data_IF_543040049180
#
_entry.id   IF_543040049180
#
_cell.length_a   1.000
_cell.length_b   1.000
_cell.length_c   1.000
_cell.angle_alpha   90.00
_cell.angle_beta   90.00
_cell.angle_gamma   90.00
#
_symmetry.space_group_name_H-M   'P 1'
#
loop_
_entity.id
_entity.type
_entity.pdbx_description
1 polymer ?
#
# COMPACT_ATOMS: atom_id res chain seq x y z
N UNK A 1 12.93 9.06 16.78
CA UNK A 1 14.36 7.54 16.05
C UNK A 1 14.45 6.64 16.88
N UNK A 2 13.56 5.61 16.44
CA UNK A 2 13.68 4.09 17.24
C UNK A 2 15.40 3.83 17.02
N UNK A 3 16.17 3.17 17.76
CA UNK A 3 17.01 2.58 17.95
C UNK A 3 16.92 1.08 18.23
N UNK A 4 17.98 0.29 17.50
CA UNK A 4 18.14 -1.11 17.63
C UNK A 4 19.63 -1.37 18.43
N UNK A 5 19.65 -1.71 19.63
CA UNK A 5 21.09 -2.08 20.07
C UNK A 5 21.05 -3.55 21.03
N UNK A 6 21.50 -3.37 21.72
CA UNK A 6 21.81 -4.93 22.35
C UNK A 6 20.82 -5.01 23.59
N UNK A 7 20.84 -3.62 23.99
CA UNK A 7 19.91 -3.71 24.48
C UNK A 7 18.20 -3.36 25.04
N UNK A 8 18.05 -3.01 23.29
CA UNK A 8 16.78 -2.96 22.89
C UNK A 8 16.93 -4.08 21.42
N UNK A 9 16.93 -5.22 21.50
CA UNK A 9 17.53 -5.85 20.33
C UNK A 9 15.98 -6.12 19.47
N UNK A 10 15.11 -5.41 19.92
CA UNK A 10 13.70 -5.86 19.12
C UNK A 10 13.03 -4.95 18.69
N UNK A 11 12.60 -4.76 17.45
CA UNK A 11 11.28 -3.22 17.42
C UNK A 11 10.54 -3.66 16.44
N UNK A 12 9.25 -3.53 16.81
CA UNK A 12 7.75 -3.96 15.91
C UNK A 12 7.56 -2.47 15.03
N UNK A 13 7.30 -2.63 13.85
CA UNK A 13 7.23 -1.58 12.68
C UNK A 13 6.38 -2.13 11.32
N UNK A 14 5.15 -0.79 10.92
CA UNK A 14 4.28 -1.34 10.29
C UNK A 14 5.29 0.02 9.05
N UNK A 15 5.32 -0.14 7.93
CA UNK A 15 5.92 0.37 6.58
C UNK A 15 4.76 -0.15 5.32
N UNK A 16 3.93 1.04 4.41
CA UNK A 16 3.33 0.43 3.20
C UNK A 16 2.22 1.31 3.15
N UNK A 17 1.83 2.11 2.38
CA UNK A 17 0.69 2.72 2.14
C UNK A 17 0.64 2.64 0.15
N UNK A 18 0.18 1.49 -0.25
CA UNK A 18 0.17 1.16 -2.06
C UNK A 18 1.42 0.71 -2.39
N UNK A 19 2.60 -0.02 -1.36
CA UNK A 19 3.96 -0.58 -2.04
C UNK A 19 3.82 -1.94 -2.45
N UNK A 20 4.60 -2.23 -3.47
CA UNK A 20 4.47 -3.43 -4.30
C UNK A 20 6.07 -3.93 -3.94
N UNK A 21 6.56 -3.17 -3.32
CA UNK A 21 8.34 -3.19 -2.75
C UNK A 21 8.78 -2.85 -1.63
N UNK A 22 9.37 -3.37 -0.87
CA UNK A 22 9.63 -2.73 0.23
C UNK A 22 11.26 -2.84 0.46
N UNK A 23 12.03 -1.63 0.41
CA UNK A 23 13.19 -1.96 0.02
C UNK A 23 14.24 -1.34 1.78
N UNK A 24 14.96 -2.23 1.73
CA UNK A 24 16.02 -2.34 3.53
C UNK A 24 17.31 -1.55 2.61
N UNK A 25 17.68 -0.72 3.22
CA UNK A 25 19.34 -0.11 2.74
C UNK A 25 19.92 0.59 3.85
N UNK A 26 21.15 1.25 3.77
CA UNK A 26 21.54 2.56 4.31
C UNK A 26 20.97 3.81 4.24
N UNK A 27 20.28 4.93 4.89
CA UNK A 27 20.25 5.93 4.76
C UNK A 27 20.94 7.00 3.76
N UNK A 28 22.29 6.84 3.87
CA UNK A 28 23.16 7.37 2.66
C UNK A 28 22.89 7.17 1.01
N UNK A 29 22.16 5.56 1.35
CA UNK A 29 21.64 5.26 -0.58
C UNK A 29 19.90 6.26 -0.93
N UNK A 30 20.33 7.33 -0.14
CA UNK A 30 18.48 8.02 -0.43
C UNK A 30 18.20 8.62 -2.11
N UNK A 31 19.71 9.25 -2.28
CA UNK A 31 19.75 9.61 -3.66
C UNK A 31 20.32 8.71 -4.62
N UNK A 32 20.11 7.80 -4.43
CA UNK A 32 20.73 6.61 -5.57
C UNK A 32 19.56 5.57 -6.26
N UNK A 33 18.92 5.62 -4.75
CA UNK A 33 17.64 4.43 -4.97
C UNK A 33 16.38 5.00 -5.22
N UNK A 34 16.40 5.72 -6.49
CA UNK A 34 15.07 6.46 -6.88
C UNK A 34 14.38 5.65 -8.04
N UNK A 35 14.74 4.94 -8.73
CA UNK A 35 13.85 3.71 -9.61
C UNK A 35 14.18 2.60 -8.94
N UNK A 36 13.08 1.33 -9.48
CA UNK A 36 12.76 0.09 -9.48
C UNK A 36 14.09 -0.24 -9.98
N UNK A 37 14.40 0.18 -10.98
CA UNK A 37 15.76 -0.53 -11.49
C UNK A 37 17.14 -0.21 -10.80
N UNK A 38 17.12 0.82 -10.14
CA UNK A 38 18.17 1.30 -9.36
C UNK A 38 18.42 0.39 -7.77
N UNK A 39 16.94 0.46 -7.41
CA UNK A 39 16.62 -1.05 -6.06
C UNK A 39 16.98 -1.97 -6.70
N UNK A 40 16.70 -2.60 -7.77
CA UNK A 40 16.59 -4.00 -8.37
C UNK A 40 18.72 -4.38 -8.53
N UNK A 41 19.21 -2.94 -8.99
CA UNK A 41 20.91 -3.41 -9.32
C UNK A 41 21.59 -3.08 -7.72
N UNK A 42 21.50 -2.39 -7.11
CA UNK A 42 21.46 -2.33 -5.75
C UNK A 42 21.18 -3.42 -4.52
N UNK A 43 20.29 -4.08 -4.58
CA UNK A 43 20.22 -5.29 -4.73
C UNK A 43 21.15 -6.31 -4.58
N UNK A 44 21.06 -6.68 -6.24
CA UNK A 44 22.13 -7.56 -6.64
C UNK A 44 23.43 -6.90 -6.35
N UNK A 45 23.80 -6.10 -6.26
CA UNK A 45 25.08 -5.40 -5.71
C UNK A 45 25.74 -6.19 -4.02
N UNK A 46 24.12 -6.57 -3.18
CA UNK A 46 24.53 -6.73 -1.93
C UNK A 46 24.40 -4.92 -0.66
N UNK A 47 24.46 -3.41 -1.80
CA UNK A 47 24.09 -2.74 -0.85
C UNK A 47 22.51 -2.41 -1.09
N UNK A 48 21.31 -3.50 -0.65
CA UNK A 48 19.88 -3.26 -0.58
C UNK A 48 19.37 -4.76 -0.30
N UNK A 49 18.10 -4.89 0.17
CA UNK A 49 17.42 -6.00 0.41
C UNK A 49 16.37 -5.35 -0.11
N UNK A 50 15.48 -6.29 -0.88
CA UNK A 50 14.39 -6.01 -1.81
C UNK A 50 13.29 -7.76 -1.24
N UNK A 51 11.91 -6.81 -0.63
CA UNK A 51 10.86 -7.48 -0.54
C UNK A 51 9.90 -7.07 -1.52
N UNK A 52 9.40 -8.27 -2.36
CA UNK A 52 8.36 -7.86 -3.23
C UNK A 52 6.87 -8.56 -2.28
N UNK A 53 6.09 -7.29 -2.57
CA UNK A 53 4.52 -7.49 -1.67
C UNK A 53 3.36 -8.02 -2.88
N UNK A 54 2.96 -9.06 -3.09
CA UNK A 54 1.55 -9.75 -3.52
C UNK A 54 1.21 -8.59 -3.99
N UNK A 55 0.34 -7.75 -2.82
CA UNK A 55 -0.62 -6.57 -2.86
C UNK A 55 0.20 -5.42 -2.16
N UNK A 56 -0.96 -4.96 -2.46
CA UNK A 56 -0.33 -3.40 -2.04
C UNK A 56 -0.66 -2.76 -0.75
N UNK A 57 -0.68 -3.18 0.10
CA UNK A 57 -1.19 -3.07 1.87
C UNK A 57 -0.50 -3.03 2.77
N UNK A 58 1.09 -2.95 2.33
CA UNK A 58 1.96 -2.51 3.18
C UNK A 58 2.65 -4.03 3.90
N UNK A 59 3.79 -3.97 5.01
CA UNK A 59 3.66 -4.80 6.14
C UNK A 59 3.32 -4.36 7.40
N UNK A 60 3.48 -5.55 7.87
CA UNK A 60 3.79 -5.95 9.70
C UNK A 60 5.04 -6.18 9.67
N UNK A 61 5.71 -5.81 10.29
CA UNK A 61 6.78 -6.29 10.51
C UNK A 61 8.17 -6.35 11.98
N UNK A 62 9.09 -7.11 12.19
CA UNK A 62 9.80 -6.87 13.17
C UNK A 62 11.23 -6.87 12.88
N UNK A 63 12.19 -5.60 13.50
CA UNK A 63 13.37 -5.72 13.35
C UNK A 63 14.10 -6.45 14.16
N UNK A 64 14.52 -7.33 14.57
CA UNK A 64 15.77 -8.02 15.14
C UNK A 64 17.28 -8.02 15.09
N UNK A 65 17.83 -7.10 16.47
CA UNK A 65 19.45 -7.56 16.61
C UNK A 65 19.93 -8.80 17.21
N UNK A 66 20.75 -9.50 16.38
CA UNK A 66 21.33 -10.64 17.72
C UNK A 66 20.25 -11.99 17.39
N UNK A 67 20.15 -12.87 18.06
CA UNK A 67 19.21 -14.00 18.08
C UNK A 67 17.56 -13.88 18.34
N UNK A 68 17.16 -14.55 17.33
CA UNK A 68 15.69 -15.25 17.28
C UNK A 68 15.53 -15.49 18.44
N UNK A 69 14.42 -15.01 18.84
CA UNK A 69 13.41 -16.23 19.80
C UNK A 69 12.79 -17.78 19.42
N UNK A 70 12.76 -18.51 20.23
CA UNK A 70 12.05 -19.65 19.70
C UNK A 70 11.41 -19.92 18.70
N UNK A 71 10.07 -19.34 19.57
CA UNK A 71 8.66 -19.26 18.45
C UNK A 71 8.91 -18.48 17.07
N UNK A 72 9.89 -17.33 17.04
CA UNK A 72 10.08 -16.76 15.80
C UNK A 72 11.42 -17.77 14.90
N UNK A 73 12.17 -18.61 15.81
CA UNK A 73 12.96 -19.50 14.86
C UNK A 73 12.25 -20.62 14.37
N UNK A 74 11.15 -21.33 14.70
CA UNK A 74 9.86 -21.56 14.38
C UNK A 74 9.03 -22.08 13.07
N UNK A 75 8.49 -20.75 13.80
CA UNK A 75 7.08 -20.67 12.77
C UNK A 75 7.10 -20.13 11.25
N UNK A 76 8.82 -19.68 11.14
CA UNK A 76 9.00 -18.82 9.94
C UNK A 76 8.11 -19.85 8.69
N UNK A 77 7.82 -20.05 7.26
CA UNK A 77 7.57 -20.78 6.20
C UNK A 77 8.65 -20.38 5.04
N UNK A 78 9.39 -19.15 5.18
CA UNK A 78 10.16 -18.58 4.02
C UNK A 78 11.01 -17.93 4.61
N UNK A 79 12.26 -17.97 4.14
CA UNK A 79 13.54 -16.94 4.73
C UNK A 79 14.30 -17.11 3.49
N UNK A 80 15.29 -15.38 3.41
CA UNK A 80 15.63 -15.12 2.68
C UNK A 80 16.84 -14.30 3.10
N UNK A 81 18.22 -14.21 2.79
CA UNK A 81 19.02 -13.57 3.33
C UNK A 81 19.89 -13.15 2.43
N UNK A 82 20.58 -11.59 2.94
CA UNK A 82 21.75 -10.81 1.89
C UNK A 82 22.14 -9.78 2.87
N UNK A 83 23.80 -9.77 2.43
CA UNK A 83 24.46 -8.78 2.92
C UNK A 83 24.24 -7.14 2.94
N UNK A 84 23.95 -6.20 3.57
CA UNK A 84 23.97 -5.42 3.48
C UNK A 84 25.04 -4.38 4.55
N UNK A 85 25.76 -3.38 3.64
CA UNK A 85 26.14 -2.52 4.22
C UNK A 85 26.05 -1.39 5.15
N UNK A 86 25.87 -1.06 6.44
CA UNK A 86 25.31 0.35 6.50
C UNK A 86 26.41 1.23 7.79
N UNK A 87 26.77 2.01 6.62
CA UNK A 87 27.91 2.62 6.88
C UNK A 87 27.67 3.95 8.02
N UNK A 88 26.51 4.81 7.68
CA UNK A 88 25.72 5.41 8.83
C UNK A 88 24.96 5.10 10.02
N UNK A 89 25.22 3.73 9.66
CA UNK A 89 24.17 3.41 11.56
C UNK A 89 22.62 3.45 10.96
N UNK A 90 22.14 3.87 10.13
CA UNK A 90 21.23 4.60 9.51
C UNK A 90 20.63 3.26 8.74
N UNK A 91 19.95 2.57 9.27
CA UNK A 91 18.85 1.41 8.72
C UNK A 91 17.59 2.19 7.58
N UNK A 92 16.95 2.05 6.90
CA UNK A 92 15.67 2.45 6.43
C UNK A 92 14.88 1.25 6.12
N UNK A 93 13.70 1.11 5.97
CA UNK A 93 12.89 0.44 5.41
C UNK A 93 11.66 1.05 4.83
N UNK A 94 11.80 1.11 3.52
CA UNK A 94 11.46 2.09 2.81
C UNK A 94 10.11 1.11 1.50
N UNK A 95 8.83 1.59 2.07
CA UNK A 95 7.70 1.10 0.67
C UNK A 95 7.55 2.42 -0.33
N UNK A 96 8.49 3.57 -0.83
CA UNK A 96 8.58 3.95 -1.55
C UNK A 96 8.54 5.47 -0.83
N UNK A 97 8.58 5.89 0.35
CA UNK A 97 8.30 7.54 0.57
C UNK A 97 10.00 8.23 0.85
N UNK A 98 11.12 7.15 1.19
CA UNK A 98 12.42 7.59 1.63
C UNK A 98 13.12 7.41 0.56
N UNK A 99 13.51 6.60 -0.23
CA UNK A 99 14.26 7.01 -1.52
C UNK A 99 14.24 7.59 -2.95
N UNK A 100 14.85 8.52 -3.29
CA UNK A 100 14.63 9.39 -4.62
C UNK A 100 13.35 10.48 -4.19
N UNK A 101 13.10 10.73 -2.65
CA UNK A 101 12.23 11.51 -2.34
C UNK A 101 13.32 12.89 -0.90
N UNK A 102 12.77 14.15 -1.14
CA UNK A 102 13.70 14.77 -0.56
C UNK A 102 12.83 15.12 0.86
N UNK A 103 13.31 13.89 2.00
CA UNK A 103 13.01 14.42 3.21
C UNK A 103 13.39 15.22 4.22
N UNK A 104 12.56 15.57 4.68
CA UNK A 104 13.37 16.36 6.18
C UNK A 104 14.06 15.80 6.67
N UNK A 105 15.24 16.57 7.39
CA UNK A 105 16.20 15.83 7.84
C UNK A 105 15.65 15.42 10.12
N UNK A 106 14.96 15.94 9.85
CA UNK A 106 14.15 15.71 11.51
C UNK A 106 12.86 14.54 10.83
N UNK A 107 12.59 13.52 9.90
CA UNK A 107 11.52 13.34 9.66
C UNK A 107 12.25 11.72 10.03
N UNK A 108 11.83 10.81 10.64
CA UNK A 108 12.39 9.62 11.26
C UNK A 108 11.50 8.28 10.82
N UNK A 109 10.65 9.04 10.75
CA UNK A 109 9.19 7.85 10.59
C UNK A 109 7.91 8.34 9.55
N UNK A 110 7.66 7.72 8.86
CA UNK A 110 6.21 8.06 7.94
C UNK A 110 5.61 6.43 7.86
N UNK A 111 4.02 6.52 8.07
CA UNK A 111 3.62 5.35 6.84
C UNK A 111 4.45 4.64 5.99
N UNK A 112 5.20 5.35 5.01
CA UNK A 112 5.50 5.07 4.06
C UNK A 112 7.23 4.69 3.99
N UNK A 113 7.53 4.89 5.34
CA UNK A 113 8.59 4.40 5.50
C UNK A 113 9.44 4.93 7.09
N UNK A 114 10.66 4.14 7.41
CA UNK A 114 10.83 3.97 8.82
C UNK A 114 12.47 3.97 8.73
N UNK A 115 13.01 4.99 9.46
CA UNK A 115 14.77 5.20 9.96
C UNK A 115 14.83 4.46 11.60
N UNK A 116 16.18 3.85 11.38
CA UNK A 116 16.13 3.13 12.98
C UNK A 116 17.65 3.05 12.75
N UNK A 117 18.55 3.97 13.86
CA UNK A 117 19.43 3.59 14.64
C UNK A 117 20.45 2.03 14.60
N UNK A 118 21.51 1.93 14.14
CA UNK A 118 21.96 0.34 14.07
C UNK A 118 22.93 0.95 14.48
N UNK A 119 24.13 0.01 14.82
CA UNK A 119 25.52 0.28 15.17
C UNK A 119 26.11 0.21 13.98
N UNK A 120 27.22 1.08 13.11
CA UNK A 120 27.48 0.78 11.52
C UNK A 120 28.16 0.06 11.76
N UNK A 121 28.26 -0.82 10.31
CA UNK A 121 28.98 -1.65 9.93
C UNK A 121 28.46 -2.86 8.67
N UNK A 122 28.77 -3.92 8.59
CA UNK A 122 28.20 -5.23 7.47
C UNK A 122 27.59 -5.47 8.45
N UNK A 123 25.99 -6.01 8.18
CA UNK A 123 25.07 -7.07 8.06
C UNK A 123 24.79 -8.19 7.55
N UNK A 124 24.64 -9.18 7.60
CA UNK A 124 23.69 -9.99 7.29
C UNK A 124 22.25 -9.93 7.80
N UNK A 125 21.51 -9.21 6.67
CA UNK A 125 19.81 -9.62 6.81
C UNK A 125 19.51 -10.49 6.79
N UNK A 126 18.50 -10.96 7.43
CA UNK A 126 17.84 -12.24 7.04
C UNK A 126 16.32 -12.04 7.03
N UNK A 127 15.58 -12.49 5.78
CA UNK A 127 14.28 -11.84 6.49
C UNK A 127 13.47 -13.45 6.53
N UNK A 128 12.33 -13.10 7.30
CA UNK A 128 11.73 -14.59 7.84
C UNK A 128 10.06 -13.94 7.66
N UNK A 129 9.58 -14.72 6.39
CA UNK A 129 8.00 -14.65 5.92
C UNK A 129 7.18 -15.51 7.00
N UNK A 130 6.32 -15.20 7.54
CA UNK A 130 4.76 -16.07 8.19
C UNK A 130 4.46 -16.16 7.76
N UNK A 131 2.91 -16.95 7.93
CA UNK A 131 2.06 -17.81 7.64
C UNK A 131 0.91 -16.68 7.24
N UNK A 132 0.93 -15.76 8.88
CA UNK A 132 0.05 -14.29 8.55
C UNK A 132 0.24 -13.17 7.28
N UNK A 133 1.24 -13.64 6.20
CA UNK A 133 1.85 -12.66 5.34
C UNK A 133 1.01 -12.74 4.20
N UNK A 134 0.97 -12.07 3.47
CA UNK A 134 0.42 -12.25 1.83
C UNK A 134 1.59 -12.77 1.09
N UNK A 135 3.01 -12.43 1.23
CA UNK A 135 4.21 -13.30 0.78
C UNK A 135 3.90 -14.58 1.17
N UNK A 136 3.45 -15.11 2.29
CA UNK A 136 3.53 -16.68 2.09
C UNK A 136 2.16 -17.15 1.80
N UNK A 137 1.25 -16.33 1.62
CA UNK A 137 0.13 -16.98 1.03
C UNK A 137 0.34 -17.17 -0.55
N UNK A 138 1.31 -15.73 -1.38
CA UNK A 138 1.06 -16.19 -2.71
C UNK A 138 2.55 -17.42 -2.57
N UNK A 139 3.25 -17.68 -2.05
CA UNK A 139 4.16 -18.71 -1.98
C UNK A 139 3.66 -20.02 -2.04
N UNK A 140 2.84 -20.27 -1.34
CA UNK A 140 1.81 -21.30 -0.56
C UNK A 140 0.68 -21.47 -1.86
N UNK A 141 0.12 -20.92 -2.71
CA UNK A 141 -1.38 -20.78 -3.41
C UNK A 141 -1.04 -22.27 -4.27
N UNK A 142 0.01 -22.59 -4.54
CA UNK A 142 -0.15 -23.89 -5.40
C UNK A 142 0.04 -25.09 -5.09
N UNK A 143 0.33 -25.59 -3.50
CA UNK A 143 0.20 -26.43 -2.52
C UNK A 143 -1.19 -26.95 -2.30
N UNK A 144 -1.99 -26.29 -2.20
CA UNK A 144 -3.44 -27.01 -2.33
C UNK A 144 -3.70 -27.72 -1.03
N UNK A 145 -2.98 -26.90 0.25
CA UNK A 145 -2.98 -27.28 1.86
C UNK A 145 -4.11 -26.91 2.38
N UNK A 146 -5.00 -27.54 3.04
CA UNK A 146 -6.16 -27.45 3.91
C UNK A 146 -5.25 -26.68 5.42
N UNK A 147 -5.05 -25.50 5.10
CA UNK A 147 -5.44 -24.25 6.70
C UNK A 147 -5.62 -25.15 7.76
N UNK A 148 -7.38 -25.49 7.70
CA UNK A 148 -8.03 -25.98 8.55
C UNK A 148 -7.65 -27.16 9.22
N UNK A 149 -7.34 -27.97 8.23
CA UNK A 149 -7.13 -29.56 8.87
C UNK A 149 -5.86 -29.62 8.86
N UNK A 150 -4.72 -28.85 8.36
CA UNK A 150 -3.43 -28.87 9.01
C UNK A 150 -3.08 -28.12 10.32
N UNK A 151 -4.19 -27.30 10.58
CA UNK A 151 -4.17 -26.37 11.90
C UNK A 151 -5.08 -27.45 13.07
N UNK A 152 -5.93 -28.16 12.84
CA UNK A 152 -6.72 -29.19 13.34
C UNK A 152 -5.84 -30.47 14.14
N UNK A 153 -4.85 -31.19 13.08
CA UNK A 153 -4.31 -32.06 12.55
C UNK A 153 -2.75 -31.57 14.00
N UNK A 154 -2.63 -30.37 14.05
CA UNK A 154 -1.40 -30.05 15.06
C UNK A 154 -1.64 -29.72 16.42
N UNK A 155 -3.10 -28.89 16.72
CA UNK A 155 -3.68 -28.81 17.68
C UNK A 155 -5.00 -28.96 18.09
N UNK A 156 -5.32 -30.52 18.30
CA UNK A 156 -6.91 -30.79 17.71
C UNK A 156 -7.49 -30.66 19.02
N UNK A 157 -7.04 -30.23 20.23
CA UNK A 157 -8.12 -29.84 20.83
C UNK A 157 -8.00 -27.96 21.54
N UNK A 158 -7.77 -27.45 20.27
CA UNK A 158 -7.61 -25.94 20.44
C UNK A 158 -8.45 -25.50 19.19
N UNK A 159 -9.81 -23.91 19.77
CA UNK A 159 -10.03 -23.24 18.80
C UNK A 159 -9.29 -22.96 17.51
N UNK A 160 -10.44 -23.00 16.44
CA UNK A 160 -9.80 -21.96 15.05
C UNK A 160 -9.53 -20.65 15.28
N UNK A 161 -8.46 -19.86 15.26
CA UNK A 161 -8.95 -18.50 15.51
C UNK A 161 -8.94 -17.79 13.97
N UNK A 162 -10.10 -16.84 13.95
CA UNK A 162 -10.45 -16.39 12.82
C UNK A 162 -9.50 -16.20 12.22
N UNK A 163 -8.43 -15.43 12.00
CA UNK A 163 -7.57 -14.68 10.82
C UNK A 163 -7.20 -16.33 10.01
N UNK A 164 -7.55 -17.27 10.64
CA UNK A 164 -6.66 -18.58 9.96
C UNK A 164 -8.33 -18.75 9.14
N UNK A 165 -9.47 -18.96 9.22
CA UNK A 165 -10.40 -18.83 8.93
C UNK A 165 -10.61 -17.69 7.89
N UNK A 166 -10.38 -16.22 7.82
CA UNK A 166 -9.98 -15.74 6.67
C UNK A 166 -9.33 -15.98 5.89
N UNK A 167 -8.03 -16.69 6.27
CA UNK A 167 -7.08 -16.51 5.73
C UNK A 167 -7.31 -17.90 4.44
N UNK A 168 -8.14 -18.57 5.17
CA UNK A 168 -8.71 -20.28 4.08
C UNK A 168 -9.55 -19.52 3.26
N UNK A 169 -10.25 -18.43 3.55
CA UNK A 169 -11.68 -18.03 2.42
C UNK A 169 -11.43 -17.02 1.69
N UNK A 170 -9.94 -16.37 1.57
CA UNK A 170 -9.49 -15.48 0.84
C UNK A 170 -8.79 -15.82 -0.07
N UNK A 171 -8.63 -17.82 -0.21
CA UNK A 171 -7.95 -18.34 -0.91
C UNK A 171 -9.20 -18.32 -1.84
N UNK A 172 -8.68 -18.66 -3.29
CA UNK A 172 -9.35 -18.89 -4.49
C UNK A 172 -9.41 -20.99 -4.50
N UNK A 173 -9.75 -21.21 -3.23
CA UNK A 173 -9.42 -22.89 -2.89
C UNK A 173 -10.96 -23.07 -2.75
N UNK A 174 -11.38 -23.88 -3.37
CA UNK A 174 -13.03 -24.46 -3.32
C UNK A 174 -12.97 -25.29 -2.30
N UNK A 175 -11.51 -26.28 -1.97
CA UNK A 175 -11.49 -27.19 -0.77
C UNK A 175 -11.78 -26.86 0.27
N UNK A 176 -11.21 -25.39 0.82
CA UNK A 176 -11.32 -24.88 2.24
C UNK A 176 -13.01 -24.17 2.18
N UNK A 177 -13.84 -24.03 1.05
CA UNK A 177 -15.24 -23.06 1.34
C UNK A 177 -16.08 -23.84 1.74
N UNK A 178 -16.27 -25.52 1.39
CA UNK A 178 -17.05 -26.40 2.14
C UNK A 178 -16.86 -26.82 3.77
N UNK A 179 -15.22 -26.80 3.45
CA UNK A 179 -14.97 -26.75 5.45
C UNK A 179 -15.16 -25.31 6.01
N UNK A 180 -15.13 -24.54 5.80
CA UNK A 180 -15.37 -23.13 6.29
C UNK A 180 -16.85 -23.24 6.44
N UNK A 181 -17.87 -23.74 5.76
CA UNK A 181 -19.48 -23.74 5.93
C UNK A 181 -19.64 -24.98 6.47
N UNK A 182 -19.16 -25.58 7.20
CA UNK A 182 -18.90 -27.26 8.25
C UNK A 182 -18.62 -26.47 9.50
N UNK A 183 -17.63 -25.20 9.52
CA UNK A 183 -17.51 -24.74 10.83
C UNK A 183 -18.63 -24.63 12.19
N UNK A 184 -18.59 -25.32 13.12
CA UNK A 184 -19.75 -24.36 14.41
C UNK A 184 -18.91 -23.01 14.65
N UNK A 185 -19.88 -22.78 15.08
CA UNK A 185 -19.49 -20.88 15.93
C UNK A 185 -18.77 -21.41 17.40
N UNK A 186 -18.90 -22.19 18.26
CA UNK A 186 -18.04 -22.56 19.57
C UNK A 186 -16.61 -23.74 19.08
N UNK A 187 -16.27 -23.77 17.57
CA UNK A 187 -15.11 -23.87 16.90
C UNK A 187 -14.40 -22.95 16.54
N UNK A 188 -14.47 -21.84 16.84
CA UNK A 188 -14.03 -20.44 15.81
C UNK A 188 -13.57 -19.34 17.03
N UNK A 189 -12.57 -18.65 17.09
CA UNK A 189 -11.90 -18.26 18.49
C UNK A 189 -12.13 -16.68 17.66
N UNK A 190 -13.11 -16.20 17.68
CA UNK A 190 -13.14 -14.92 17.38
C UNK A 190 -12.84 -13.78 18.39
N UNK A 191 -12.38 -13.79 19.62
CA UNK A 191 -11.57 -13.17 20.39
C UNK A 191 -9.97 -13.08 20.43
N UNK A 192 -9.41 -13.83 19.39
CA UNK A 192 -8.20 -13.89 19.09
C UNK A 192 -7.69 -12.75 18.43
N UNK A 193 -6.39 -12.44 19.05
CA UNK A 193 -6.15 -11.22 18.53
C UNK A 193 -5.75 -10.95 17.10
N UNK A 194 -5.58 -9.93 16.26
CA UNK A 194 -5.50 -10.17 14.94
C UNK A 194 -4.00 -10.01 14.60
N UNK A 195 -3.52 -9.01 15.48
CA UNK A 195 -2.06 -8.47 15.48
C UNK A 195 -0.51 -9.64 15.43
N UNK A 196 -0.26 -9.93 14.18
CA UNK A 196 0.76 -10.19 13.95
C UNK A 196 1.80 -10.11 13.36
N UNK A 197 2.67 -10.70 13.38
CA UNK A 197 3.99 -10.01 12.81
C UNK A 197 4.00 -10.69 11.35
N UNK A 198 3.93 -10.05 10.04
CA UNK A 198 4.25 -10.45 8.99
C UNK A 198 5.15 -11.22 8.83
N UNK A 199 6.60 -10.21 8.49
CA UNK A 199 7.50 -10.05 8.28
C UNK A 199 8.77 -10.15 9.35
N UNK A 200 9.78 -10.98 9.62
CA UNK A 200 10.84 -10.54 10.64
C UNK A 200 12.41 -10.21 9.76
N UNK A 201 12.90 -9.41 10.14
CA UNK A 201 14.27 -8.95 9.51
C UNK A 201 14.98 -9.09 10.68
N UNK A 202 15.85 -10.26 10.44
CA UNK A 202 17.01 -10.01 11.15
C UNK A 202 17.98 -9.77 10.95
N UNK A 203 18.93 -8.74 11.90
CA UNK A 203 20.14 -8.15 12.14
C UNK A 203 20.96 -9.21 12.43
N UNK A 204 22.54 -9.51 11.74
CA UNK A 204 23.42 -10.38 12.33
C UNK A 204 24.58 -9.80 11.91
N UNK A 205 25.70 -9.17 12.30
CA UNK A 205 26.77 -8.92 11.90
C UNK A 205 27.68 -9.99 11.06
N UNK A 206 27.62 -9.49 10.35
CA UNK A 206 28.46 -9.87 8.99
C UNK A 206 29.71 -10.82 9.43
N UNK A 207 29.65 -12.27 9.88
CA UNK A 207 30.42 -12.97 10.05
C UNK A 207 30.90 -13.74 8.51
N UNK A 208 32.66 -14.07 8.47
CA UNK A 208 32.57 -14.50 6.93
C UNK A 208 31.75 -15.80 7.03
N UNK A 209 31.58 -15.62 5.21
CA UNK A 209 30.75 -16.51 4.76
C UNK A 209 29.92 -17.30 5.48
N UNK A 210 27.97 -16.83 4.84
CA UNK A 210 26.61 -17.86 5.04
C UNK A 210 26.76 -17.11 3.53
N UNK A 211 25.75 -18.63 2.77
CA UNK A 211 25.37 -18.36 1.50
C UNK A 211 24.31 -17.47 1.70
N UNK A 212 24.18 -16.19 0.59
CA UNK A 212 23.64 -15.48 0.47
C UNK A 212 22.26 -15.59 -0.89
N UNK A 213 20.94 -15.68 -0.62
CA UNK A 213 20.06 -15.85 -1.27
C UNK A 213 19.71 -15.18 -2.80
N UNK A 214 19.90 -15.75 -3.66
CA UNK A 214 19.79 -15.18 -5.02
C UNK A 214 18.91 -14.43 -5.34
N UNK A 215 18.93 -13.31 -6.09
CA UNK A 215 17.75 -12.40 -6.93
C UNK A 215 17.91 -12.52 -7.60
N UNK A 216 16.27 -12.72 -8.52
CA UNK A 216 16.45 -13.15 -9.76
C UNK A 216 16.55 -11.68 -10.33
N UNK A 217 16.54 -12.06 -11.76
CA UNK A 217 16.64 -10.56 -12.64
C UNK A 217 15.54 -9.87 -12.46
N UNK A 218 14.46 -9.86 -12.30
CA UNK A 218 12.97 -8.94 -11.75
C UNK A 218 13.39 -8.65 -10.04
N UNK A 219 14.52 -8.48 -9.67
CA UNK A 219 14.42 -8.15 -8.62
C UNK A 219 13.55 -9.07 -7.41
N UNK A 220 13.36 -10.10 -7.61
CA UNK A 220 12.58 -10.99 -6.59
C UNK A 220 13.39 -12.04 -6.09
N UNK A 221 13.45 -12.01 -4.43
CA UNK A 221 14.41 -12.75 -3.42
C UNK A 221 13.91 -14.11 -4.01
N UNK A 222 14.96 -14.77 -4.10
CA UNK A 222 14.23 -16.35 -4.21
C UNK A 222 14.20 -17.38 -2.99
N UNK A 223 13.30 -17.15 -2.02
CA UNK A 223 12.88 -17.54 -1.12
C UNK A 223 13.30 -19.05 -0.88
N UNK A 224 13.96 -19.34 0.09
CA UNK A 224 13.95 -21.02 0.89
C UNK A 224 12.28 -21.04 1.41
N UNK A 225 12.24 -22.26 0.91
CA UNK A 225 10.65 -22.11 1.81
C UNK A 225 10.77 -23.65 2.67
N UNK A 226 10.51 -23.47 3.95
CA UNK A 226 9.61 -24.31 4.22
C UNK A 226 8.83 -24.66 4.86
N UNK A 227 7.74 -26.19 4.60
CA UNK A 227 6.78 -26.66 5.73
C UNK A 227 6.85 -27.46 6.50
N UNK A 228 6.62 -26.52 7.75
CA UNK A 228 6.88 -26.67 8.90
C UNK A 228 5.80 -28.39 9.13
N UNK A 229 6.15 -28.95 9.80
CA UNK A 229 5.59 -30.71 10.43
C UNK A 229 4.35 -30.24 11.03
N UNK A 230 4.38 -29.65 12.58
CA UNK A 230 3.27 -28.90 13.19
C UNK A 230 2.90 -27.49 12.27
N UNK A 231 1.53 -27.31 12.11
CA UNK A 231 0.89 -25.60 11.95
C UNK A 231 1.81 -25.13 13.05
N UNK A 232 2.39 -23.48 11.96
CA UNK A 232 3.00 -22.53 12.36
C UNK A 232 2.39 -21.56 12.93
N UNK A 233 3.03 -21.17 14.40
CA UNK A 233 2.20 -20.36 15.44
C UNK A 233 2.31 -19.14 14.69
N UNK A 234 1.80 -18.22 14.65
CA UNK A 234 1.62 -16.85 14.54
C UNK A 234 2.19 -15.99 15.55
N UNK A 235 3.51 -15.13 15.25
CA UNK A 235 3.97 -14.44 15.90
C UNK A 235 3.54 -13.03 16.44
N UNK A 236 3.58 -12.79 17.95
CA UNK A 236 2.49 -11.73 18.18
C UNK A 236 2.89 -10.33 17.62
N UNK A 237 2.74 -9.19 17.27
CA UNK A 237 3.51 -8.11 17.56
C UNK A 237 2.73 -7.00 18.77
N UNK A 238 3.51 -5.67 19.05
CA UNK A 238 3.13 -5.39 19.61
C UNK A 238 2.59 -3.77 19.12
N UNK A 239 2.54 -3.73 17.91
CA UNK A 239 1.97 -3.02 16.80
C UNK A 239 0.31 -3.23 16.56
N UNK A 240 -0.11 -2.18 17.05
CA UNK A 240 -1.67 -2.60 17.10
C UNK A 240 -1.60 -2.81 15.51
N UNK A 241 -3.31 -3.50 15.61
CA UNK A 241 -3.22 -3.88 13.93
C UNK A 241 -3.61 -2.44 12.98
N UNK A 242 -3.62 -1.70 13.52
CA UNK A 242 -3.86 -0.25 13.21
C UNK A 242 -2.82 0.52 12.41
N UNK A 243 -1.59 -0.12 12.36
CA UNK A 243 -0.48 0.39 11.82
C UNK A 243 0.50 -0.33 10.90
N UNK A 244 -0.49 -1.92 10.33
CA UNK A 244 -0.16 -2.10 8.85
C UNK A 244 -0.19 -0.77 8.17
N UNK A 245 0.17 -0.61 7.61
CA UNK A 245 0.21 0.99 6.49
C UNK A 245 -1.38 0.75 5.75
N UNK A 246 -2.25 0.60 6.34
CA UNK A 246 -3.65 0.95 6.48
C UNK A 246 -3.65 2.40 7.35
N UNK A 247 -3.50 3.34 6.48
CA UNK A 247 -4.51 3.89 6.52
C UNK A 247 -5.07 3.91 4.52
N UNK A 248 -5.45 3.03 4.98
CA UNK A 248 -6.39 2.65 3.72
C UNK A 248 -7.68 3.22 4.22
N UNK A 249 -7.88 4.22 3.15
CA UNK A 249 -8.54 5.73 3.42
C UNK A 249 -10.20 4.66 3.27
N UNK A 250 -10.05 3.97 2.43
CA UNK A 250 -11.65 2.80 2.09
C UNK A 250 -11.41 1.65 3.22
N UNK A 251 -10.54 1.76 4.13
CA UNK A 251 -10.77 0.51 5.27
C UNK A 251 -11.35 1.31 6.15
N UNK A 252 -10.57 2.24 6.58
CA UNK A 252 -11.55 3.28 7.34
C UNK A 252 -12.70 4.62 7.38
N UNK A 253 -13.44 4.61 5.95
CA UNK A 253 -14.06 4.91 5.80
C UNK A 253 -15.49 3.61 5.91
N UNK A 254 -14.97 2.56 5.17
CA UNK A 254 -15.50 1.62 5.60
C UNK A 254 -15.84 1.05 7.29
N UNK A 255 -14.92 1.29 8.12
CA UNK A 255 -14.93 1.50 9.50
C UNK A 255 -15.96 2.47 10.52
N UNK A 256 -15.61 3.06 9.85
CA UNK A 256 -16.71 4.82 10.45
C UNK A 256 -17.76 4.33 9.57
N UNK A 257 -18.22 4.07 8.57
CA UNK A 257 -19.71 3.38 8.59
C UNK A 257 -20.07 2.46 9.04
N UNK A 258 -19.50 1.62 9.13
CA UNK A 258 -20.16 0.25 10.31
C UNK A 258 -20.31 0.48 11.58
N UNK A 259 -19.71 1.43 12.15
CA UNK A 259 -19.65 2.38 13.29
C UNK A 259 -21.24 3.41 13.66
N UNK A 260 -21.82 3.36 12.31
CA UNK A 260 -22.60 4.94 11.78
C UNK A 260 -21.89 6.15 12.35
N UNK A 261 -20.95 6.18 12.38
CA UNK A 261 -20.28 7.60 13.01
C UNK A 261 -19.82 8.12 10.67
N UNK A 262 -21.17 8.30 10.62
CA UNK A 262 -21.01 9.12 9.17
C UNK A 262 -20.32 10.74 8.71
N UNK A 263 -20.07 11.57 10.16
CA UNK A 263 -19.49 12.63 10.30
C UNK A 263 -18.27 12.37 9.72
N UNK A 264 -17.63 11.45 11.04
CA UNK A 264 -15.83 10.95 10.43
C UNK A 264 -15.68 10.17 9.50
N UNK A 265 -16.64 9.21 8.72
CA UNK A 265 -16.59 8.45 7.85
C UNK A 265 -16.50 9.65 6.54
N UNK A 266 -17.14 10.78 6.79
CA UNK A 266 -17.43 11.50 5.43
C UNK A 266 -15.90 12.71 5.74
N UNK A 267 -15.36 12.79 6.26
CA UNK A 267 -14.58 13.45 6.83
C UNK A 267 -13.31 12.46 6.74
N UNK A 268 -12.79 11.79 6.55
CA UNK A 268 -11.71 10.60 6.41
C UNK A 268 -11.92 10.08 4.89
N UNK A 269 -12.95 10.39 4.26
CA UNK A 269 -13.55 10.38 2.86
C UNK A 269 -13.26 11.55 2.53
N UNK A 270 -13.37 12.46 2.69
CA UNK A 270 -13.36 13.92 1.77
C UNK A 270 -11.96 14.15 1.94
N UNK A 271 -10.75 14.07 3.01
CA UNK A 271 -9.76 13.87 3.33
C UNK A 271 -8.87 12.82 2.43
N UNK A 272 -9.59 11.74 1.87
CA UNK A 272 -9.13 10.67 1.10
C UNK A 272 -9.09 11.19 -0.15
N UNK A 273 -10.02 11.61 -0.66
CA UNK A 273 -10.70 12.33 -2.27
C UNK A 273 -9.75 13.36 -2.66
N UNK A 274 -9.81 14.00 -1.30
CA UNK A 274 -8.79 15.38 -1.55
C UNK A 274 -7.55 15.03 -2.04
N UNK A 275 -6.99 14.16 -1.69
CA UNK A 275 -4.97 13.87 -2.00
C UNK A 275 -5.55 13.44 -3.24
N UNK A 276 -5.89 12.21 -3.54
CA UNK A 276 -6.69 11.55 -4.94
C UNK A 276 -7.14 12.82 -5.98
N UNK A 277 -8.18 13.98 -6.21
CA UNK A 277 -7.79 14.38 -6.84
C UNK A 277 -7.14 15.36 -6.85
N UNK A 278 -6.53 16.03 -5.89
CA UNK A 278 -5.18 16.87 -5.90
C UNK A 278 -4.13 16.41 -6.66
N UNK A 279 -3.63 14.66 -6.82
CA UNK A 279 -2.84 13.49 -7.81
C UNK A 279 -3.25 13.39 -8.97
N UNK A 280 -4.56 13.77 -9.00
CA UNK A 280 -5.56 13.89 -10.36
C UNK A 280 -5.11 14.99 -10.97
N UNK A 281 -5.36 15.94 -10.38
CA UNK A 281 -4.95 17.21 -10.81
C UNK A 281 -3.90 18.07 -11.46
N UNK A 282 -3.11 17.35 -10.65
CA UNK A 282 -1.74 17.77 -11.13
C UNK A 282 -0.92 17.06 -12.32
N UNK A 283 -1.60 15.74 -12.58
CA UNK A 283 -1.22 14.97 -14.24
C UNK A 283 -2.47 15.90 -14.72
N UNK A 284 -3.52 16.11 -14.53
CA UNK A 284 -4.42 16.70 -15.66
C UNK A 284 -3.57 18.51 -15.85
N UNK A 285 -3.52 19.01 -15.16
CA UNK A 285 -2.41 20.61 -15.40
C UNK A 285 -1.17 19.91 -15.98
N UNK A 286 -0.49 18.81 -15.60
CA UNK A 286 0.87 18.34 -16.61
C UNK A 286 0.12 18.58 -18.06
N UNK A 287 -0.74 17.69 -18.34
CA UNK A 287 -1.03 17.07 -19.75
C UNK A 287 -1.44 18.65 -20.34
N UNK A 288 -1.96 19.35 -19.72
CA UNK A 288 -2.75 20.71 -20.27
C UNK A 288 -1.59 21.79 -20.66
N UNK A 289 -0.65 21.54 -19.73
CA UNK A 289 0.66 22.30 -19.76
C UNK A 289 1.80 22.04 -20.78
N UNK A 290 1.92 20.65 -20.96
CA UNK A 290 2.20 20.08 -22.23
C UNK A 290 1.46 20.46 -23.52
N UNK A 291 0.38 19.91 -23.59
CA UNK A 291 -0.52 20.26 -24.64
C UNK A 291 -0.40 21.88 -25.20
N UNK A 292 -0.15 22.84 -24.03
CA UNK A 292 -0.29 24.28 -24.22
C UNK A 292 1.51 24.94 -24.50
N UNK A 293 2.50 23.80 -24.33
CA UNK A 293 3.86 24.40 -24.95
C UNK A 293 3.57 24.24 -26.66
N UNK A 294 3.13 23.79 -27.40
CA UNK A 294 2.99 23.67 -28.98
C UNK A 294 3.54 24.82 -29.55
N UNK A 295 4.15 25.49 -30.38
CA UNK A 295 4.63 26.81 -30.41
C UNK A 295 3.66 27.57 -31.41
N UNK A 296 3.30 28.84 -30.79
CA UNK A 296 2.54 29.95 -30.59
C UNK A 296 2.23 30.28 -32.34
N UNK A 297 3.07 30.01 -33.55
CA UNK A 297 3.02 29.46 -34.91
C UNK A 297 1.58 28.70 -35.43
N UNK A 298 1.68 27.66 -34.66
CA UNK A 298 1.21 26.56 -35.21
C UNK A 298 -0.51 26.89 -34.58
N UNK A 299 -0.54 27.21 -33.10
CA UNK A 299 -2.09 27.98 -32.74
C UNK A 299 -2.77 28.57 -33.65
N UNK A 300 -1.44 29.96 -34.00
CA UNK A 300 -2.54 30.97 -35.15
C UNK A 300 -2.88 30.36 -36.25
N UNK A 301 -2.57 29.60 -37.10
CA UNK A 301 -2.56 29.20 -38.21
C UNK A 301 -4.14 28.09 -38.31
N UNK A 302 -4.07 27.18 -36.87
CA UNK A 302 -5.15 26.38 -36.57
C UNK A 302 -6.35 27.36 -36.00
N UNK A 303 -6.08 28.52 -34.69
CA UNK A 303 -6.90 29.45 -34.77
C UNK A 303 -7.74 30.06 -36.09
N UNK A 304 -7.00 30.87 -36.97
CA UNK A 304 -7.15 31.40 -37.86
C UNK A 304 -8.04 30.34 -39.19
N UNK A 305 -7.88 28.63 -39.04
CA UNK A 305 -8.32 27.86 -39.81
C UNK A 305 -9.95 27.59 -38.96
N UNK A 306 -10.02 27.51 -37.87
CA UNK A 306 -11.31 27.15 -37.21
C UNK A 306 -12.52 28.73 -37.47
N UNK A 307 -11.75 29.59 -37.27
CA UNK A 307 -12.32 31.13 -37.11
C UNK A 307 -13.00 30.55 -38.84
N UNK A 308 -11.93 31.09 -39.80
CA UNK A 308 -12.62 30.80 -41.30
C UNK A 308 -13.77 29.58 -41.31
N UNK A 309 -13.39 28.43 -40.26
CA UNK A 309 -14.66 27.27 -40.57
C UNK A 309 -16.32 27.86 -39.91
N UNK A 310 -16.06 28.49 -39.03
CA UNK A 310 -16.81 29.58 -38.09
C UNK A 310 -17.77 30.51 -38.75
N UNK A 311 -16.74 31.22 -39.32
CA UNK A 311 -17.31 32.53 -40.28
C UNK A 311 -18.03 31.86 -41.51
N UNK A 312 -17.61 30.92 -42.35
CA UNK A 312 -18.30 30.34 -43.20
C UNK A 312 -19.95 29.58 -43.13
N UNK A 313 -19.54 28.86 -41.85
CA UNK A 313 -21.29 28.36 -41.09
C UNK A 313 -21.84 29.32 -40.18
N UNK A 314 -21.68 30.21 -39.92
CA UNK A 314 -22.39 31.75 -39.39
C UNK A 314 -22.04 33.24 -39.73
N UNK A 315 -23.12 33.55 -40.79
CA UNK A 315 -23.34 34.70 -41.57
C UNK A 315 -23.45 36.18 -41.20
N UNK A 316 -22.82 36.11 -39.76
CA UNK A 316 -22.89 37.58 -39.14
C UNK A 316 -21.72 38.20 -38.90
N UNK A 317 -21.41 39.18 -39.28
CA UNK A 317 -20.25 39.71 -39.28
C UNK A 317 -19.60 40.81 -38.04
N UNK A 318 -20.68 40.54 -37.23
CA UNK A 318 -20.75 41.42 -36.16
C UNK A 318 -20.87 40.83 -34.46
N UNK A 319 -19.81 39.61 -34.21
CA UNK A 319 -20.07 39.56 -33.01
C UNK A 319 -18.39 39.47 -32.72
N UNK A 320 -17.55 40.79 -32.43
CA UNK A 320 -16.42 40.76 -32.21
C UNK A 320 -16.19 40.39 -30.29
N UNK A 321 -15.96 39.28 -30.43
CA UNK A 321 -16.15 39.53 -28.70
C UNK A 321 -14.56 39.33 -27.86
N UNK A 322 -13.84 40.56 -27.07
CA UNK A 322 -12.41 40.95 -26.90
C UNK A 322 -12.20 39.71 -26.30
N UNK A 323 -10.91 38.89 -26.00
CA UNK A 323 -10.82 37.66 -25.57
C UNK A 323 -9.90 38.15 -24.46
N UNK A 324 -10.14 38.02 -22.74
CA UNK A 324 -9.93 37.20 -21.84
C UNK A 324 -10.57 37.61 -20.67
N UNK A 325 -11.79 37.11 -20.67
CA UNK A 325 -12.91 36.76 -19.81
C UNK A 325 -12.89 34.92 -19.82
N UNK A 326 -11.73 34.21 -19.80
CA UNK A 326 -12.36 32.64 -19.27
C UNK A 326 -13.28 32.54 -18.37
N UNK A 327 -14.60 32.53 -18.62
CA UNK A 327 -15.72 32.21 -17.78
C UNK A 327 -15.51 31.24 -17.25
N UNK A 328 -15.31 31.17 -15.92
CA UNK A 328 -15.66 29.99 -15.20
C UNK A 328 -16.05 28.66 -15.55
N UNK A 329 -15.61 27.85 -16.56
CA UNK A 329 -16.46 26.49 -17.17
C UNK A 329 -16.06 25.85 -16.20
N UNK A 330 -17.05 25.38 -15.26
CA UNK A 330 -16.79 23.88 -14.29
C UNK A 330 -16.29 22.92 -14.88
N UNK A 331 -15.19 22.09 -14.50
CA UNK A 331 -14.76 21.01 -15.27
C UNK A 331 -15.49 20.16 -14.24
N UNK A 332 -16.98 19.41 -14.53
CA UNK A 332 -17.19 18.46 -14.13
C UNK A 332 -16.40 17.51 -14.49
N UNK A 333 -15.82 16.32 -13.29
CA UNK A 333 -15.35 15.24 -13.24
C UNK A 333 -16.78 14.20 -12.41
N UNK A 334 -16.56 12.94 -12.90
CA UNK A 334 -17.13 12.15 -12.45
C UNK A 334 -16.13 10.75 -11.99
N UNK A 335 -16.46 10.55 -10.96
CA UNK A 335 -15.24 8.77 -10.38
C UNK A 335 -16.51 8.46 -9.85
N UNK A 336 -16.61 7.01 -10.37
CA UNK A 336 -17.42 6.08 -9.88
C UNK A 336 -16.22 5.16 -9.08
N UNK A 337 -16.58 4.84 -7.51
CA UNK A 337 -15.79 4.27 -6.61
C UNK A 337 -16.65 3.00 -6.54
N UNK A 338 -16.47 1.69 -6.13
CA UNK A 338 -17.20 0.67 -5.82
C UNK A 338 -16.74 0.58 -4.25
N UNK A 339 -18.02 0.35 -3.32
CA UNK A 339 -17.98 0.07 -2.02
C UNK A 339 -18.02 -1.45 -2.00
N UNK A 340 -16.56 -1.87 -1.57
CA UNK A 340 -16.21 -3.06 -0.78
C UNK A 340 -16.50 -3.52 0.19
N UNK A 341 -17.82 -3.37 0.58
CA UNK A 341 -18.31 -3.98 2.15
C UNK A 341 -19.17 -5.71 1.74
N UNK A 342 -18.94 -6.82 2.39
CA UNK A 342 -20.08 -7.67 2.25
C UNK A 342 -21.46 -6.80 2.62
N UNK A 343 -21.56 -5.91 3.14
CA UNK A 343 -23.19 -5.16 3.58
C UNK A 343 -23.77 -4.66 2.23
N UNK A 344 -22.60 -4.13 1.33
CA UNK A 344 -22.74 -2.97 0.51
C UNK A 344 -22.38 -3.54 -1.22
N UNK A 345 -21.77 -4.81 -1.41
CA UNK A 345 -21.45 -4.88 -2.63
C UNK A 345 -22.31 -5.03 -3.61
N UNK A 346 -21.76 -3.86 -4.68
CA UNK A 346 -22.58 -3.85 -5.63
C UNK A 346 -23.50 -2.22 -5.49
N UNK A 347 -22.94 -1.81 -4.45
CA UNK A 347 -23.66 0.14 -4.08
C UNK A 347 -22.34 0.82 -4.99
N UNK A 348 -22.57 1.60 -6.29
CA UNK A 348 -22.03 2.68 -6.48
C UNK A 348 -22.13 3.96 -5.80
N UNK A 349 -21.21 5.05 -5.36
CA UNK A 349 -21.00 6.08 -5.07
C UNK A 349 -20.75 7.03 -5.75
N UNK A 350 -21.20 7.58 -6.37
CA UNK A 350 -21.09 8.95 -7.06
C UNK A 350 -20.28 9.98 -7.30
N UNK A 351 -19.03 10.14 -6.82
CA UNK A 351 -18.66 11.30 -6.76
C UNK A 351 -18.27 12.19 -8.03
N UNK A 352 -18.82 13.70 -7.79
CA UNK A 352 -19.01 14.73 -8.49
C UNK A 352 -18.01 15.94 -8.00
N UNK A 353 -16.71 16.57 -8.58
CA UNK A 353 -16.06 17.64 -8.28
C UNK A 353 -16.36 18.91 -9.47
N UNK A 354 -16.31 20.08 -8.66
CA UNK A 354 -16.37 21.15 -9.63
C UNK A 354 -15.05 21.74 -9.32
N UNK A 355 -14.11 21.70 -10.21
CA UNK A 355 -12.57 22.76 -10.38
C UNK A 355 -12.95 23.84 -11.12
N UNK A 356 -12.22 24.82 -10.37
CA UNK A 356 -12.22 26.43 -10.46
C UNK A 356 -10.56 26.79 -10.97
N UNK A 357 -10.58 26.92 -12.45
CA UNK A 357 -8.97 27.52 -12.38
C UNK A 357 -9.34 29.01 -12.84
N UNK A 358 -8.15 29.57 -12.19
CA UNK A 358 -7.75 31.06 -13.16
C UNK A 358 -6.23 31.18 -13.68
N UNK A 359 -6.21 31.87 -14.46
CA UNK A 359 -4.90 32.30 -15.55
C UNK A 359 -4.78 33.27 -14.72
N UNK A 360 -3.11 32.81 -14.18
CA UNK A 360 -2.03 33.93 -13.46
C UNK A 360 -1.09 34.06 -14.69
N UNK A 361 -0.25 35.80 -14.23
CA UNK A 361 0.77 35.86 -15.13
C UNK A 361 1.73 34.38 -14.87
N UNK A 362 1.59 33.53 -14.07
CA UNK A 362 2.43 32.59 -13.60
C UNK A 362 2.15 31.37 -14.45
N UNK A 363 0.83 31.53 -15.15
CA UNK A 363 0.31 30.19 -15.60
C UNK A 363 -1.57 30.07 -15.51
N UNK A 364 -2.25 29.14 -15.56
CA UNK A 364 -3.13 28.46 -14.83
C UNK A 364 -3.09 27.84 -13.62
N UNK A 365 -3.70 28.29 -12.61
CA UNK A 365 -3.68 27.91 -11.47
C UNK A 365 -5.03 27.32 -10.64
N UNK A 366 -4.99 26.57 -10.58
CA UNK A 366 -6.14 25.51 -9.28
C UNK A 366 -6.69 26.58 -8.31
N UNK A 367 -7.94 27.28 -8.56
CA UNK A 367 -8.84 28.16 -7.42
C UNK A 367 -9.41 27.79 -6.67
N UNK A 368 -9.66 26.54 -6.51
CA UNK A 368 -11.08 26.36 -5.83
C UNK A 368 -11.34 24.77 -5.78
N UNK A 369 -11.83 23.61 -5.48
CA UNK A 369 -12.58 22.37 -5.43
C UNK A 369 -13.43 22.65 -4.76
N UNK A 370 -15.30 22.35 -5.28
CA UNK A 370 -16.20 21.73 -4.57
C UNK A 370 -16.16 20.13 -5.06
N UNK A 371 -16.39 19.23 -4.01
CA UNK A 371 -16.90 18.23 -3.84
C UNK A 371 -18.40 17.58 -3.42
N UNK A 372 -18.81 17.23 -4.05
CA UNK A 372 -20.54 16.10 -3.78
C UNK A 372 -20.19 14.76 -4.22
N UNK A 373 -21.15 14.24 -3.32
CA UNK A 373 -21.01 12.74 -3.23
C UNK A 373 -22.61 12.63 -2.91
N UNK A 374 -23.19 11.67 -3.48
CA UNK A 374 -24.49 10.78 -3.10
C UNK A 374 -24.11 9.84 -2.49
N UNK A 375 -24.84 9.68 -1.33
CA UNK A 375 -24.97 8.11 -0.44
C UNK A 375 -25.67 7.36 -1.23
N UNK A 376 -25.54 5.81 -1.36
CA UNK A 376 -26.40 5.02 -1.74
C UNK A 376 -27.70 5.35 -0.57
N UNK A 377 -29.01 4.86 -1.78
CA UNK A 377 -29.85 5.03 -0.79
C UNK A 377 -30.19 3.61 -0.60
N UNK A 378 -30.67 3.29 0.64
CA UNK A 378 -30.27 1.99 1.25
C UNK A 378 -32.07 1.81 0.72
N UNK A 379 -31.48 0.26 0.38
CA UNK A 379 -32.63 -0.81 -0.49
C UNK A 379 -33.67 -0.30 0.41
N UNK A 380 -35.07 0.34 -0.60
CA UNK A 380 -36.11 0.40 0.07
C UNK A 380 -36.66 -1.45 1.14
N UNK A 381 -37.31 -1.18 2.18
CA UNK A 381 -37.70 -2.72 2.46
C UNK A 381 -38.67 -2.85 2.00
N UNK A 382 -38.60 -4.03 1.35
CA UNK A 382 -39.58 -4.69 0.68
C UNK A 382 -40.86 -4.58 1.81
N UNK A 383 -41.46 -4.10 1.78
CA UNK A 383 -42.66 -4.12 3.16
C UNK A 383 -43.08 -5.78 2.49
N UNK A 384 -42.96 -6.82 3.10
CA UNK A 384 -43.84 -8.49 3.17
C UNK A 384 -45.24 -8.23 3.02
N UNK A 385 -45.82 -7.96 2.03
CA UNK A 385 -47.00 -8.40 1.90
C UNK A 385 -47.52 -9.40 2.81
N UNK A 386 -48.33 -9.14 4.33
CA UNK A 386 -48.90 -10.29 5.00
C UNK A 386 -49.82 -10.81 4.21
#
# INVERSE_FOLDING_TARGET
MPILSPDQPRFDFGVGEDASVITIADADRQADLITLQDRVAAAKQGSALLIHLPDDGGIAGRLVLGELTEEESTSWIAKGTRSVELKTGKLVVDAGGFFGQQISPESTESPDFLLVDVPPGSYQLTTYVFLSSDIATDLFRRRKLSYLDWRRKSFPNQTIPQWLVDLAEDRDNDFEEERIEQLQDDEVDTEADDAFVEVLIQLQRAAVTKEETEIASSGKLKWEKRQPEAFPQPVSTAVAAGLRGSFSKAKLVAQAFHREDFAAASQVFVEAMRTDVAAFLAKQHALISQKMTIPNRIRRNESRRKQADWDALHSDPQTVVHPLTLRRQPYQGVQVASLVDTSHRGQWVYISFELAFVKTKLGLQAAGMSVSWNAPVAPKSRKRRR
#
